data_IF_085068304302
#
_entry.id   IF_085068304302
#
_cell.length_a   1.000
_cell.length_b   1.000
_cell.length_c   1.000
_cell.angle_alpha   90.00
_cell.angle_beta   90.00
_cell.angle_gamma   90.00
#
_symmetry.space_group_name_H-M   'P 1'
#
loop_
_entity.id
_entity.type
_entity.pdbx_description
1 polymer ?
#
# COMPACT_ATOMS: atom_id res chain seq x y z
N UNK A 1 4.90 -9.93 7.49
CA UNK A 1 3.58 -8.57 8.57
C UNK A 1 4.48 -8.85 9.56
N UNK A 2 3.79 -7.45 9.91
CA UNK A 2 5.03 -7.13 11.45
C UNK A 2 4.33 -7.86 12.68
N UNK A 3 5.77 -8.45 13.66
CA UNK A 3 4.41 -9.16 14.86
C UNK A 3 3.22 -8.81 15.71
N UNK A 4 3.41 -7.02 15.67
CA UNK A 4 2.31 -6.56 16.71
C UNK A 4 1.86 -5.75 16.15
N UNK A 5 1.58 -5.73 14.80
CA UNK A 5 0.51 -4.63 13.91
C UNK A 5 -0.77 -5.24 13.87
N UNK A 6 -1.57 -3.89 14.18
CA UNK A 6 -3.01 -4.27 14.34
C UNK A 6 -4.03 -3.90 13.25
N UNK A 7 -4.59 -4.64 13.04
CA UNK A 7 -5.45 -4.79 11.68
C UNK A 7 -6.41 -3.71 12.03
N UNK A 8 -7.20 -2.61 11.46
CA UNK A 8 -7.71 -1.10 11.81
C UNK A 8 -9.01 -1.65 11.99
N UNK A 9 -9.79 -2.64 10.66
CA UNK A 9 -10.92 -3.08 10.91
C UNK A 9 -11.33 -4.30 11.69
N UNK A 10 -10.15 -4.40 12.39
CA UNK A 10 -11.07 -5.40 14.05
C UNK A 10 -11.50 -3.80 15.35
N UNK A 11 -10.58 -2.98 14.72
CA UNK A 11 -10.63 -1.70 16.24
C UNK A 11 -11.94 -1.10 15.60
N UNK A 12 -12.67 -0.93 14.17
CA UNK A 12 -14.00 -0.48 14.23
C UNK A 12 -13.61 0.70 13.27
N UNK A 13 -11.93 0.78 13.16
CA UNK A 13 -11.55 2.64 12.54
C UNK A 13 -12.00 2.47 10.99
N UNK A 14 -12.56 2.03 10.33
CA UNK A 14 -12.93 2.00 9.39
C UNK A 14 -13.81 2.92 8.73
N UNK A 15 -15.16 3.13 9.16
CA UNK A 15 -16.56 3.53 8.34
C UNK A 15 -16.19 5.06 8.83
N UNK A 16 -15.72 5.87 10.31
CA UNK A 16 -16.02 6.95 10.45
C UNK A 16 -14.57 7.66 10.21
N UNK A 17 -13.46 7.01 9.95
CA UNK A 17 -12.04 7.32 10.29
C UNK A 17 -11.20 7.08 8.75
N UNK A 18 -11.60 6.06 8.65
CA UNK A 18 -10.69 5.94 7.03
C UNK A 18 -11.17 5.39 5.85
N UNK A 19 -12.28 5.35 6.05
CA UNK A 19 -13.49 5.55 5.08
C UNK A 19 -13.28 6.78 4.21
N UNK A 20 -13.16 7.99 4.97
CA UNK A 20 -13.35 9.34 4.72
C UNK A 20 -12.02 9.82 4.25
N UNK A 21 -11.33 9.27 4.50
CA UNK A 21 -10.05 9.87 5.01
C UNK A 21 -8.75 9.03 2.91
N UNK A 22 -9.77 7.96 3.08
CA UNK A 22 -8.90 7.49 1.94
C UNK A 22 -9.74 7.89 0.95
N UNK A 23 -11.17 7.26 0.53
CA UNK A 23 -12.28 7.76 -0.69
C UNK A 23 -12.50 9.52 -0.65
N UNK A 24 -12.02 9.94 0.34
CA UNK A 24 -11.94 11.94 -0.56
C UNK A 24 -10.93 12.79 -0.45
N UNK A 25 -10.02 11.74 0.55
CA UNK A 25 -8.80 12.99 0.35
C UNK A 25 -7.68 11.96 -0.10
N UNK A 26 -7.15 10.67 0.28
CA UNK A 26 -5.94 10.05 -0.79
C UNK A 26 -6.78 9.61 -1.89
N UNK A 27 -7.73 8.85 -2.67
CA UNK A 27 -7.57 8.97 -3.38
C UNK A 27 -7.81 10.60 -4.63
N UNK A 28 -8.07 11.38 -4.41
CA UNK A 28 -7.84 12.71 -5.28
C UNK A 28 -6.10 13.30 -5.30
N UNK A 29 -5.22 12.98 -4.52
CA UNK A 29 -4.32 12.48 -4.27
C UNK A 29 -3.42 11.40 -5.18
N UNK A 30 -3.55 10.86 -4.97
CA UNK A 30 -3.00 9.06 -5.85
C UNK A 30 -3.58 9.43 -7.14
N UNK A 31 -4.67 9.86 -7.36
CA UNK A 31 -5.29 9.63 -9.23
C UNK A 31 -4.35 10.74 -9.64
N UNK A 32 -4.08 12.12 -8.82
CA UNK A 32 -3.18 13.24 -9.30
C UNK A 32 -1.28 12.85 -10.11
N UNK A 33 -1.17 12.06 -8.75
CA UNK A 33 0.61 12.15 -8.47
C UNK A 33 0.85 10.49 -9.18
N UNK A 34 -0.22 9.68 -9.26
CA UNK A 34 0.14 8.04 -9.30
C UNK A 34 -0.71 7.56 -10.71
N UNK A 35 -1.30 8.75 -11.57
CA UNK A 35 -2.36 8.25 -12.76
C UNK A 35 -1.85 6.90 -13.25
N UNK A 36 -1.05 6.77 -13.41
CA UNK A 36 -0.28 5.31 -14.09
C UNK A 36 -0.92 3.76 -12.94
N UNK A 37 -0.67 4.33 -11.76
CA UNK A 37 -1.14 2.93 -10.95
C UNK A 37 -2.64 2.69 -10.27
N UNK A 38 -3.26 4.17 -10.44
CA UNK A 38 -4.73 4.18 -9.93
C UNK A 38 -5.64 4.89 -10.57
N UNK A 39 -6.75 4.83 -11.28
CA UNK A 39 -7.60 5.27 -11.68
C UNK A 39 -8.74 5.64 -10.64
N UNK A 40 -9.21 4.95 -9.63
CA UNK A 40 -9.63 5.57 -8.38
C UNK A 40 -9.53 4.39 -7.30
N UNK A 41 -9.41 4.76 -6.28
CA UNK A 41 -8.97 4.16 -5.05
C UNK A 41 -10.50 3.48 -4.46
N UNK A 42 -10.86 2.16 -4.20
CA UNK A 42 -12.34 1.70 -3.99
C UNK A 42 -12.41 0.81 -2.93
N UNK A 43 -10.66 0.09 -2.24
CA UNK A 43 -10.97 -0.94 -1.29
C UNK A 43 -9.68 -0.79 -0.39
N UNK A 44 -9.39 -0.83 0.91
CA UNK A 44 -8.46 -0.76 1.59
C UNK A 44 -7.89 -2.29 2.24
N UNK A 45 -6.87 -2.25 2.86
CA UNK A 45 -6.34 -2.90 3.92
C UNK A 45 -5.45 -2.05 4.35
N UNK A 46 -6.13 -1.94 5.89
CA UNK A 46 -5.16 -0.61 6.84
C UNK A 46 -4.42 -1.32 8.40
N UNK A 47 -3.31 -1.14 8.47
CA UNK A 47 -2.90 -2.01 9.73
C UNK A 47 -1.59 -1.58 10.48
N UNK A 48 -1.03 -1.33 11.32
CA UNK A 48 -0.37 -0.59 12.23
C UNK A 48 1.17 -1.08 12.09
N UNK A 49 2.28 -0.79 12.30
CA UNK A 49 3.45 -1.47 12.42
C UNK A 49 4.36 -0.88 13.78
N UNK A 50 4.87 -1.80 13.94
CA UNK A 50 5.33 -1.45 15.22
C UNK A 50 7.36 -1.79 14.63
N UNK A 51 7.87 -0.79 14.88
CA UNK A 51 9.63 -1.00 15.13
C UNK A 51 9.65 -0.91 16.53
N UNK A 52 10.63 -1.63 17.36
CA UNK A 52 11.38 -1.87 18.69
C UNK A 52 12.28 -2.22 18.50
N UNK A 53 13.68 -1.07 19.14
CA UNK A 53 15.26 -1.08 18.85
C UNK A 53 15.25 -1.97 20.23
N UNK A 54 14.45 -1.61 21.58
CA UNK A 54 15.03 -2.43 22.65
C UNK A 54 14.43 -3.67 23.23
N UNK A 55 13.71 -4.48 22.57
CA UNK A 55 12.78 -5.68 22.48
C UNK A 55 13.41 -6.88 21.42
N UNK A 56 13.00 -7.65 21.54
CA UNK A 56 12.91 -8.55 20.14
C UNK A 56 11.58 -8.39 19.50
N UNK A 57 11.33 -7.06 19.05
CA UNK A 57 10.95 -6.54 18.04
C UNK A 57 11.19 -6.96 16.85
N UNK A 58 10.58 -6.09 15.68
CA UNK A 58 10.91 -6.35 14.27
C UNK A 58 11.69 -4.87 14.29
N UNK A 59 12.77 -4.85 13.76
CA UNK A 59 13.72 -3.41 14.14
C UNK A 59 13.70 -3.16 12.41
N UNK A 60 13.74 -3.75 11.55
CA UNK A 60 13.47 -4.08 10.10
C UNK A 60 12.42 -4.72 9.55
N UNK A 61 11.90 -4.40 7.87
CA UNK A 61 11.45 -5.24 7.15
C UNK A 61 12.21 -5.54 6.27
N UNK A 62 12.52 -6.64 5.53
CA UNK A 62 13.16 -7.06 4.17
C UNK A 62 12.53 -6.55 2.90
N UNK A 63 13.25 -6.53 1.79
CA UNK A 63 13.14 -5.64 0.64
C UNK A 63 11.85 -6.72 -0.20
N UNK A 64 10.44 -6.14 -0.28
CA UNK A 64 9.42 -6.06 -0.95
C UNK A 64 8.59 -5.38 -1.53
N UNK A 65 7.69 -5.22 -2.44
CA UNK A 65 6.63 -4.74 -2.87
C UNK A 65 5.28 -5.08 -2.32
N UNK A 66 4.07 -4.31 -2.17
CA UNK A 66 2.74 -4.23 -1.89
C UNK A 66 1.75 -5.09 -2.24
N UNK A 67 0.93 -5.74 -2.12
CA UNK A 67 -0.58 -5.81 -2.36
C UNK A 67 -1.61 -4.72 -2.56
N UNK A 68 -1.40 -3.74 -3.54
CA UNK A 68 -1.39 -2.53 -3.56
C UNK A 68 -1.37 -2.02 -4.92
N UNK A 69 -2.01 -1.03 -5.12
CA UNK A 69 -1.92 -0.25 -6.35
C UNK A 69 -0.89 1.30 -5.68
N UNK A 70 -1.80 1.85 -4.26
CA UNK A 70 -1.02 2.69 -4.19
C UNK A 70 -1.00 1.99 -2.18
N UNK A 71 -0.17 2.14 -2.24
CA UNK A 71 0.38 2.58 -0.53
C UNK A 71 0.60 3.98 0.31
N UNK A 72 0.19 4.12 1.09
CA UNK A 72 -0.08 5.54 2.40
C UNK A 72 0.65 5.01 3.43
N UNK A 73 1.88 5.26 3.78
CA UNK A 73 2.97 5.21 4.93
C UNK A 73 2.74 5.98 5.74
N UNK A 74 2.07 6.15 6.76
CA UNK A 74 2.20 7.25 7.56
C UNK A 74 3.11 7.07 9.37
N UNK A 75 3.71 7.67 9.87
CA UNK A 75 4.36 7.57 10.85
C UNK A 75 2.84 8.28 12.46
N UNK A 76 2.41 7.92 12.88
CA UNK A 76 1.51 8.34 13.92
C UNK A 76 2.12 8.14 15.01
N UNK A 77 3.19 8.07 15.80
CA UNK A 77 4.07 8.08 16.80
C UNK A 77 5.50 7.40 17.14
N UNK A 78 5.33 7.68 18.68
CA UNK A 78 6.73 7.21 18.46
C UNK A 78 8.05 8.33 18.92
N UNK A 79 9.46 7.71 19.70
CA UNK A 79 10.74 8.38 19.32
C UNK A 79 11.60 7.57 19.14
N UNK A 80 12.23 7.80 17.93
CA UNK A 80 13.14 7.12 17.43
C UNK A 80 14.64 7.32 16.54
N UNK A 81 15.24 6.59 16.39
CA UNK A 81 16.28 7.26 15.32
C UNK A 81 16.50 5.75 14.34
N UNK A 82 17.12 6.20 13.30
CA UNK A 82 17.36 5.39 11.79
C UNK A 82 15.76 4.98 10.97
N UNK A 83 15.87 3.99 10.61
CA UNK A 83 15.12 3.60 9.94
C UNK A 83 14.07 3.71 8.40
N UNK A 84 14.98 4.35 7.88
CA UNK A 84 14.43 4.75 6.78
C UNK A 84 13.94 3.89 5.72
N UNK A 85 13.17 4.68 4.82
CA UNK A 85 12.43 3.45 3.66
C UNK A 85 13.38 3.59 2.37
N UNK A 86 13.93 2.56 1.74
CA UNK A 86 14.75 2.94 1.00
C UNK A 86 13.99 1.99 -0.15
N UNK A 87 13.76 2.82 -1.02
CA UNK A 87 12.86 2.52 -2.91
C UNK A 87 14.27 2.28 -3.91
N UNK A 88 13.83 0.86 -4.29
CA UNK A 88 14.39 0.69 -5.85
C UNK A 88 14.13 0.57 -6.74
N UNK A 89 13.20 1.25 -7.08
CA UNK A 89 12.36 1.54 -8.84
C UNK A 89 11.48 0.24 -8.26
N UNK A 90 10.50 -0.11 -9.91
CA UNK A 90 9.42 -0.79 -9.62
C UNK A 90 9.85 -2.25 -9.59
N UNK A 91 8.61 -2.97 -8.72
CA UNK A 91 9.11 -4.45 -9.39
C UNK A 91 9.23 -5.18 -10.46
N UNK A 92 8.79 -4.73 -11.38
CA UNK A 92 8.66 -5.04 -12.69
C UNK A 92 9.78 -5.07 -13.86
N UNK A 93 10.96 -4.15 -13.23
CA UNK A 93 12.17 -3.55 -13.93
C UNK A 93 13.25 -3.78 -13.24
N UNK A 94 14.70 -3.66 -13.93
CA UNK A 94 15.71 -3.74 -13.20
C UNK A 94 15.96 -2.54 -12.14
N UNK A 95 16.52 -2.91 -10.99
CA UNK A 95 16.91 -2.62 -10.10
C UNK A 95 17.60 -1.28 -9.67
N UNK A 96 17.18 0.11 -9.44
CA UNK A 96 17.65 1.11 -9.28
C UNK A 96 18.48 1.25 -8.07
N UNK A 97 19.32 2.74 -7.82
CA UNK A 97 20.18 2.88 -6.95
C UNK A 97 19.03 3.48 -5.59
N UNK A 98 19.34 3.07 -4.37
CA UNK A 98 17.96 3.53 -3.46
C UNK A 98 17.92 5.02 -3.03
N UNK A 99 16.60 5.37 -3.35
CA UNK A 99 16.10 6.04 -2.72
C UNK A 99 15.68 6.00 -1.10
N UNK A 100 16.67 6.90 -0.64
CA UNK A 100 15.93 6.69 1.06
C UNK A 100 15.25 8.11 1.62
N UNK A 101 14.04 7.34 2.31
CA UNK A 101 12.86 8.69 2.90
C UNK A 101 13.43 8.41 4.59
N UNK A 102 13.62 9.75 4.64
CA UNK A 102 13.36 10.04 6.19
C UNK A 102 12.29 10.38 6.75
N UNK A 103 11.38 9.26 7.55
CA UNK A 103 9.89 9.69 8.26
C UNK A 103 10.02 10.57 9.24
N UNK A 104 8.53 10.97 9.20
CA UNK A 104 8.70 12.43 10.37
C UNK A 104 7.10 11.87 10.73
N UNK A 105 7.15 12.38 12.42
CA UNK A 105 5.96 11.91 12.80
C UNK A 105 4.73 12.95 11.94
N UNK A 106 3.62 12.25 12.00
CA UNK A 106 2.40 12.91 11.59
C UNK A 106 2.75 13.16 9.65
N UNK A 107 3.59 12.27 9.11
CA UNK A 107 3.79 12.80 7.67
C UNK A 107 3.74 11.06 6.97
N UNK A 108 3.20 11.33 6.08
CA UNK A 108 2.54 10.04 5.24
C UNK A 108 3.83 10.20 4.17
N UNK A 109 4.82 9.21 3.78
CA UNK A 109 5.33 8.47 2.21
C UNK A 109 4.11 7.81 1.49
N UNK A 110 3.75 8.41 0.00
CA UNK A 110 2.81 7.77 -1.00
C UNK A 110 3.27 7.54 -2.13
N UNK A 111 3.32 5.88 -2.40
CA UNK A 111 3.86 5.69 -3.01
C UNK A 111 2.77 4.28 -3.83
N UNK A 112 3.31 4.23 -4.87
CA UNK A 112 2.80 2.85 -6.31
C UNK A 112 3.10 1.66 -4.87
N UNK A 113 2.18 0.85 -4.90
CA UNK A 113 2.71 -0.83 -4.38
C UNK A 113 3.36 -1.69 -4.95
N UNK A 114 3.49 -1.19 -6.24
CA UNK A 114 5.26 -1.49 -6.94
C UNK A 114 5.98 -1.47 -6.70
N UNK A 115 6.36 -0.65 -6.35
CA UNK A 115 7.56 -0.25 -5.96
C UNK A 115 8.20 -0.59 -4.65
N UNK A 116 9.64 -0.98 -5.39
CA UNK A 116 10.18 -2.41 -4.71
C UNK A 116 11.02 -1.72 -3.29
N UNK A 117 10.55 -1.89 -1.94
CA UNK A 117 10.88 -1.12 -0.92
C UNK A 117 11.40 -1.97 0.06
N UNK A 118 12.35 -1.52 0.98
CA UNK A 118 12.13 -2.04 2.46
C UNK A 118 12.80 -0.93 3.51
N UNK A 119 11.72 -1.32 5.04
CA UNK A 119 12.31 -0.38 5.78
C UNK A 119 13.98 -1.12 6.43
N UNK A 120 15.00 -0.03 6.69
CA UNK A 120 16.18 -0.14 7.38
C UNK A 120 15.73 -0.36 8.87
N UNK A 121 17.16 -0.60 9.75
CA UNK A 121 16.66 -1.16 10.84
C UNK A 121 16.93 0.16 11.71
N UNK A 122 15.98 0.43 13.15
CA UNK A 122 16.12 1.20 13.65
C UNK A 122 16.80 0.96 14.65
N UNK A 123 17.67 1.81 15.11
CA UNK A 123 18.78 2.09 16.03
C UNK A 123 18.67 2.20 17.30
N UNK A 124 17.37 3.15 17.89
CA UNK A 124 17.02 3.41 19.14
C UNK A 124 15.36 3.30 18.82
N UNK A 125 14.75 3.39 19.94
CA UNK A 125 13.44 3.82 20.50
C UNK A 125 12.63 2.98 19.83
N UNK A 126 11.21 3.60 19.92
CA UNK A 126 9.95 2.93 19.00
C UNK A 126 9.55 3.73 17.41
N UNK A 127 8.96 3.08 17.28
CA UNK A 127 8.53 3.47 15.64
C UNK A 127 7.19 3.21 15.29
N UNK A 128 6.10 3.67 15.57
CA UNK A 128 4.60 3.35 15.27
C UNK A 128 4.20 4.05 13.80
N UNK A 129 4.12 3.11 12.95
CA UNK A 129 3.54 3.67 11.29
C UNK A 129 1.71 3.09 10.83
N UNK A 130 0.73 3.60 10.23
CA UNK A 130 -0.23 3.07 9.84
C UNK A 130 0.14 2.98 8.28
N UNK A 131 -0.03 1.96 7.96
CA UNK A 131 -0.07 1.43 6.36
C UNK A 131 -1.50 1.19 6.12
N UNK A 132 -1.39 2.12 4.95
CA UNK A 132 -2.69 1.80 3.78
C UNK A 132 -2.46 1.43 2.66
N UNK A 133 -2.57 0.15 2.50
CA UNK A 133 -2.45 -0.59 1.04
C UNK A 133 -3.89 -0.46 0.62
N UNK A 134 -4.32 0.63 -0.49
CA UNK A 134 -5.11 1.05 -1.27
C UNK A 134 -5.20 0.72 -2.64
N UNK A 135 -6.46 0.26 -2.82
CA UNK A 135 -6.79 -0.35 -4.29
C UNK A 135 -7.67 -0.09 -4.96
N UNK A 136 -7.33 -0.79 -6.67
CA UNK A 136 -7.85 0.05 -7.66
C UNK A 136 -8.56 -0.90 -8.36
N UNK A 137 -9.74 -1.34 -8.04
CA UNK A 137 -10.65 -2.74 -8.76
C UNK A 137 -10.85 -2.72 -10.51
N UNK A 138 -10.63 -1.07 -10.68
CA UNK A 138 -10.66 -0.56 -12.35
C UNK A 138 -8.96 -1.15 -12.43
N UNK A 139 -7.94 -1.37 -11.70
CA UNK A 139 -6.84 -1.81 -12.55
C UNK A 139 -6.86 -3.17 -12.10
N UNK A 140 -6.66 -3.73 -10.78
CA UNK A 140 -6.35 -5.40 -10.48
C UNK A 140 -7.11 -5.89 -10.77
N UNK A 141 -8.87 -5.97 -11.43
CA UNK A 141 -9.46 -6.92 -11.87
C UNK A 141 -8.96 -7.45 -13.47
N UNK A 142 -8.09 -6.90 -14.03
CA UNK A 142 -7.58 -6.95 -15.44
C UNK A 142 -6.13 -7.71 -15.29
N UNK A 143 -5.03 -7.50 -14.01
CA UNK A 143 -4.19 -8.25 -13.85
C UNK A 143 -3.71 -7.81 -12.41
N UNK A 144 -3.38 -9.38 -11.71
CA UNK A 144 -3.25 -9.13 -10.92
C UNK A 144 -1.81 -8.13 -10.30
N UNK A 145 -1.78 -7.68 -9.45
CA UNK A 145 -0.28 -7.04 -8.85
C UNK A 145 0.71 -7.37 -8.59
N UNK A 146 0.41 -8.45 -7.74
CA UNK A 146 1.22 -9.79 -7.37
C UNK A 146 1.77 -10.71 -7.94
N UNK A 147 0.96 -11.14 -9.03
CA UNK A 147 1.50 -12.58 -9.92
C UNK A 147 1.24 -12.61 -11.15
N UNK A 148 1.26 -11.48 -11.89
CA UNK A 148 0.75 -10.78 -13.05
C UNK A 148 0.13 -11.81 -13.60
N UNK A 149 -1.34 -12.38 -13.45
CA UNK A 149 -1.83 -13.39 -14.06
C UNK A 149 -3.20 -12.62 -13.83
N UNK A 150 -4.09 -12.56 -14.80
CA UNK A 150 -5.51 -12.70 -14.95
C UNK A 150 -6.23 -13.60 -13.62
N UNK A 151 -6.68 -12.19 -13.16
CA UNK A 151 -7.14 -12.92 -11.65
C UNK A 151 -8.73 -13.48 -11.67
N UNK A 152 -8.77 -14.57 -10.79
CA UNK A 152 -10.25 -15.21 -10.61
C UNK A 152 -10.97 -14.00 -9.51
N UNK A 153 -12.24 -13.40 -10.04
CA UNK A 153 -12.52 -12.41 -9.21
C UNK A 153 -14.01 -13.04 -8.71
N UNK A 154 -14.29 -12.93 -7.42
CA UNK A 154 -14.85 -13.40 -6.65
C UNK A 154 -15.75 -11.88 -5.42
N UNK A 155 -16.88 -12.18 -5.55
CA UNK A 155 -17.31 -11.02 -5.03
C UNK A 155 -16.81 -10.96 -3.31
N UNK A 156 -16.05 -9.87 -3.24
CA UNK A 156 -16.04 -9.23 -1.94
C UNK A 156 -16.67 -7.89 -1.39
N UNK A 157 -16.02 -7.90 -0.06
CA UNK A 157 -16.42 -6.92 0.89
C UNK A 157 -15.12 -6.07 0.68
N UNK A 158 -15.03 -4.69 1.17
CA UNK A 158 -14.25 -3.56 1.00
C UNK A 158 -12.65 -3.66 1.80
N UNK A 159 -13.00 -4.67 2.82
CA UNK A 159 -11.92 -4.80 4.18
C UNK A 159 -11.42 -6.06 4.23
N UNK A 160 -11.75 -6.98 4.04
CA UNK A 160 -11.64 -8.47 4.48
C UNK A 160 -10.46 -9.62 3.22
N UNK A 161 -10.49 -8.72 1.97
CA UNK A 161 -10.23 -9.55 0.88
C UNK A 161 -9.11 -8.47 0.30
N UNK A 162 -8.21 -9.09 -1.09
CA UNK A 162 -7.56 -8.59 -1.94
C UNK A 162 -7.82 -7.12 -2.80
N UNK A 163 -9.28 -7.26 -2.58
CA UNK A 163 -9.51 -5.53 -2.92
C UNK A 163 -10.14 -6.03 -4.87
N UNK A 164 -9.99 -6.99 -5.33
CA UNK A 164 -10.71 -7.55 -6.68
C UNK A 164 -12.29 -7.64 -6.40
N UNK A 165 -13.09 -6.84 -7.52
CA UNK A 165 -14.51 -6.55 -7.57
C UNK A 165 -14.93 -7.22 -8.42
N UNK A 166 -16.70 -7.45 -8.37
CA UNK A 166 -17.31 -8.09 -9.86
C UNK A 166 -17.78 -7.11 -10.45
N UNK A 167 -17.69 -6.47 -11.56
CA UNK A 167 -18.02 -5.73 -12.07
C UNK A 167 -20.25 -5.17 -11.76
N UNK A 168 -19.90 -4.53 -11.68
CA UNK A 168 -21.42 -3.76 -11.37
C UNK A 168 -22.18 -3.97 -13.16
N UNK A 169 -22.88 -4.86 -13.89
CA UNK A 169 -23.50 -5.12 -14.77
C UNK A 169 -23.13 -4.34 -16.00
N UNK A 170 -21.70 -4.73 -16.37
CA UNK A 170 -21.34 -4.10 -17.79
C UNK A 170 -21.19 -5.50 -18.25
N UNK A 171 -21.93 -5.66 -19.95
CA UNK A 171 -21.46 -6.64 -21.10
C UNK A 171 -20.24 -6.60 -21.44
N UNK A 172 -19.94 -7.81 -21.41
CA UNK A 172 -18.41 -8.55 -21.79
C UNK A 172 -17.03 -7.88 -22.97
N UNK A 173 -18.27 -6.53 -23.68
CA UNK A 173 -17.13 -5.77 -25.21
C UNK A 173 -16.84 -4.44 -24.90
N UNK A 174 -16.71 -4.31 -23.29
CA UNK A 174 -15.44 -2.92 -23.58
C UNK A 174 -14.29 -3.38 -23.00
N UNK A 175 -13.52 -3.35 -24.31
CA UNK A 175 -12.13 -3.99 -24.13
C UNK A 175 -11.06 -2.17 -23.95
N UNK A 176 -10.50 -2.14 -22.99
CA UNK A 176 -9.98 -1.36 -22.20
C UNK A 176 -8.75 -1.13 -22.56
N UNK A 177 -7.71 -0.38 -23.07
CA UNK A 177 -6.49 -0.59 -23.67
C UNK A 177 -6.07 -0.73 -22.63
N UNK A 178 -4.74 -1.97 -22.16
CA UNK A 178 -4.16 -1.68 -21.23
C UNK A 178 -2.88 -0.66 -21.83
N UNK A 179 -2.54 0.12 -20.81
CA UNK A 179 -1.02 0.72 -20.83
C UNK A 179 0.13 -0.15 -20.63
N UNK A 180 0.50 -0.58 -21.94
CA UNK A 180 1.69 -1.51 -21.74
C UNK A 180 2.97 -1.07 -21.04
N UNK A 181 3.04 0.30 -20.66
CA UNK A 181 3.75 1.36 -20.15
C UNK A 181 4.04 0.69 -18.27
N UNK A 182 3.20 -0.08 -17.82
CA UNK A 182 3.04 -0.32 -16.67
C UNK A 182 4.17 -1.55 -16.08
N UNK A 183 3.77 -2.45 -17.25
CA UNK A 183 4.47 -4.26 -16.85
C UNK A 183 5.44 -4.39 -17.72
N UNK A 184 5.78 -3.51 -18.42
CA UNK A 184 7.08 -3.63 -19.59
C UNK A 184 8.13 -2.45 -19.17
#
# INVERSE_FOLDING_TARGET
MNRYGIIMSELGFCAELLDPFIFQHVDVIARKLLPAFCETLDSYRAFTVLYDAEKDGDRELAMHYDNAEVTLNVNIGGTWEGGQVAFYGLATREETEALEVSLKRGHGVLHAGLELHKAQPITQGRRHNLIMWCRSSGIRNDLCPMCFQEPRVLPTNKFYHEGFAVPGGVSADATREMSEDLYD
#
